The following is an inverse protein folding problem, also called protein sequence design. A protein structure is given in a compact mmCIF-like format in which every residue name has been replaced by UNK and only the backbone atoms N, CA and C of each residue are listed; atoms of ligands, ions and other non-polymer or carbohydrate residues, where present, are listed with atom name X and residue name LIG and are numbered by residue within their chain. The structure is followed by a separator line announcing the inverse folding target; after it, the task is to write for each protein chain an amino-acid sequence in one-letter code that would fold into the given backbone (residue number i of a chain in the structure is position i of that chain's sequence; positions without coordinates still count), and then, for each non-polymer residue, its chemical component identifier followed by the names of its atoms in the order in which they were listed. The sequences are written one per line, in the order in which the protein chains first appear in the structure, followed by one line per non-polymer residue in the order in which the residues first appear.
data_IF_587385934606
#
_entry.id   IF_587385934606
#
_cell.length_a   1.000
_cell.length_b   1.000
_cell.length_c   1.000
_cell.angle_alpha   90.00
_cell.angle_beta   90.00
_cell.angle_gamma   90.00
#
_symmetry.space_group_name_H-M   'P 1'
#
loop_
_entity.id
_entity.type
_entity.pdbx_description
1 polymer ?
#
# COMPACT_ATOMS: atom_id res chain seq x y z
N UNK A 1 -13.74 11.75 29.63
CA UNK A 1 -13.94 10.42 29.24
C UNK A 1 -13.62 10.17 27.44
N UNK A 2 -14.59 10.79 27.11
CA UNK A 2 -15.18 10.82 25.49
C UNK A 2 -14.09 11.41 24.75
N UNK A 3 -13.33 12.25 24.93
CA UNK A 3 -12.18 12.86 24.14
C UNK A 3 -10.85 11.97 24.26
N UNK A 4 -10.67 11.24 25.12
CA UNK A 4 -9.57 10.23 25.63
C UNK A 4 -9.53 9.18 24.39
N UNK A 5 -11.05 8.80 24.44
CA UNK A 5 -11.65 7.68 23.49
C UNK A 5 -11.29 7.69 22.40
N UNK A 6 -11.97 9.05 21.84
CA UNK A 6 -11.48 9.80 20.24
C UNK A 6 -9.77 9.82 20.35
N UNK A 7 -8.94 10.54 21.19
CA UNK A 7 -7.89 10.26 21.13
C UNK A 7 -7.07 8.80 20.91
N UNK A 8 -7.69 8.10 21.60
CA UNK A 8 -7.06 6.52 21.74
C UNK A 8 -6.79 5.97 20.28
N UNK A 9 -8.54 5.96 20.14
CA UNK A 9 -8.82 5.59 18.65
C UNK A 9 -7.84 6.54 17.51
N UNK A 10 -8.00 7.30 17.65
CA UNK A 10 -6.70 8.11 16.53
C UNK A 10 -5.60 7.75 16.52
N UNK A 11 -4.36 7.64 17.93
CA UNK A 11 -3.50 6.52 18.30
C UNK A 11 -3.35 6.07 17.12
N UNK A 12 -4.63 4.92 17.75
CA UNK A 12 -4.66 2.88 17.52
C UNK A 12 -4.47 3.28 15.80
N UNK A 13 -5.01 3.81 15.41
CA UNK A 13 -4.87 4.11 13.49
C UNK A 13 -4.14 4.61 13.00
N UNK A 14 -2.92 5.62 13.92
CA UNK A 14 -1.96 6.24 13.67
C UNK A 14 -0.83 4.84 13.49
N UNK A 15 -0.74 4.29 15.01
CA UNK A 15 -0.24 2.90 15.14
C UNK A 15 -0.14 2.04 13.88
N UNK A 16 -1.48 1.64 13.84
CA UNK A 16 -2.18 0.51 12.32
C UNK A 16 -1.17 1.04 11.59
N UNK A 17 -1.35 2.14 10.56
CA UNK A 17 -0.51 2.81 9.65
C UNK A 17 0.71 2.30 9.39
N UNK A 18 1.36 3.24 10.26
CA UNK A 18 3.20 3.01 11.14
C UNK A 18 3.02 1.41 11.07
N UNK A 19 2.65 0.58 11.51
CA UNK A 19 3.02 -0.80 11.36
C UNK A 19 2.42 -1.46 9.83
N UNK A 20 1.58 -0.85 8.93
CA UNK A 20 1.29 -1.11 7.46
C UNK A 20 2.67 -0.70 6.50
N UNK A 21 3.58 0.55 6.89
CA UNK A 21 4.80 1.34 6.44
C UNK A 21 5.88 0.47 7.03
N UNK A 22 6.27 -0.34 8.00
CA UNK A 22 6.98 -0.52 8.99
C UNK A 22 7.54 -2.03 8.64
N UNK A 23 7.06 -2.58 7.51
CA UNK A 23 7.55 -4.27 7.03
C UNK A 23 9.00 -3.26 6.42
N UNK A 24 9.08 -2.00 6.18
CA UNK A 24 10.52 -1.24 5.84
C UNK A 24 11.30 -0.88 7.18
N UNK A 25 11.95 -1.42 7.52
CA UNK A 25 12.99 -0.79 8.75
C UNK A 25 13.69 0.25 8.30
N UNK A 26 12.92 1.57 8.71
CA UNK A 26 13.54 2.86 8.34
C UNK A 26 14.00 3.85 9.73
N UNK A 27 15.54 3.56 9.89
CA UNK A 27 16.02 4.09 10.91
C UNK A 27 15.16 5.55 11.30
N UNK A 28 15.44 5.60 12.92
CA UNK A 28 15.08 6.88 13.33
C UNK A 28 15.55 8.28 12.63
N UNK A 29 15.30 8.49 11.87
CA UNK A 29 14.93 10.05 11.77
C UNK A 29 15.16 10.79 12.85
N UNK A 30 16.68 11.44 13.17
CA UNK A 30 17.35 12.30 14.23
C UNK A 30 16.22 13.50 14.41
N UNK A 31 15.18 13.50 14.69
CA UNK A 31 13.78 14.81 14.40
C UNK A 31 14.90 16.15 14.65
N UNK A 32 14.80 16.85 13.33
CA UNK A 32 15.14 18.17 13.54
C UNK A 32 14.23 18.64 14.58
N UNK A 33 14.95 19.88 15.30
CA UNK A 33 14.32 20.47 16.41
C UNK A 33 13.07 21.52 15.96
N UNK A 34 12.07 21.25 16.83
CA UNK A 34 10.77 21.32 16.85
C UNK A 34 9.12 21.27 15.43
N UNK A 35 8.54 21.26 16.10
CA UNK A 35 7.37 20.56 15.23
C UNK A 35 7.01 18.92 15.35
N UNK A 36 7.43 18.36 16.09
CA UNK A 36 6.93 16.87 16.25
C UNK A 36 5.25 16.63 16.27
N UNK A 37 4.33 15.18 15.72
CA UNK A 37 3.33 15.54 16.01
C UNK A 37 3.01 14.60 17.22
N UNK A 38 2.29 14.82 18.64
CA UNK A 38 2.44 13.93 19.74
C UNK A 38 1.60 12.98 19.59
N UNK A 39 0.79 12.97 18.86
CA UNK A 39 -0.23 11.71 18.12
C UNK A 39 0.67 10.52 17.90
N UNK A 40 1.60 10.78 17.43
CA UNK A 40 2.05 9.76 16.54
C UNK A 40 3.32 9.33 17.34
N UNK A 41 4.04 9.64 18.59
CA UNK A 41 5.15 9.28 18.97
C UNK A 41 5.08 9.30 20.43
N UNK A 42 3.85 9.70 21.27
CA UNK A 42 3.65 9.31 22.21
C UNK A 42 3.11 8.24 22.92
N UNK A 43 3.41 7.86 23.91
CA UNK A 43 3.30 5.87 24.12
C UNK A 43 1.62 6.34 24.71
N UNK A 44 1.21 7.37 25.74
CA UNK A 44 -0.60 7.79 25.49
C UNK A 44 -1.27 8.34 25.77
N UNK A 45 -2.40 8.29 25.43
CA UNK A 45 -3.80 9.67 25.19
C UNK A 45 -3.46 10.23 26.28
N UNK A 46 -2.82 10.10 27.47
CA UNK A 46 -2.88 11.22 28.67
C UNK A 46 -1.48 11.65 28.88
N UNK A 47 -0.44 11.14 27.88
CA UNK A 47 0.58 12.25 27.78
C UNK A 47 0.31 12.91 26.34
N UNK A 48 -0.26 12.35 25.57
CA UNK A 48 -0.62 13.56 24.14
C UNK A 48 -1.79 14.54 24.99
N UNK A 49 -2.84 14.68 26.08
CA UNK A 49 -3.65 15.25 26.17
C UNK A 49 -2.78 16.19 27.26
N UNK A 50 -1.68 16.06 28.17
CA UNK A 50 -1.14 16.55 28.84
C UNK A 50 -0.19 17.59 28.38
N UNK A 51 0.56 17.40 26.93
CA UNK A 51 1.32 17.90 26.29
C UNK A 51 0.44 19.10 25.58
N UNK A 52 -0.66 18.64 24.57
CA UNK A 52 -1.75 19.85 23.86
C UNK A 52 -1.82 20.60 24.92
N UNK A 53 -2.39 20.30 26.07
CA UNK A 53 -2.97 21.09 27.10
C UNK A 53 -2.09 22.26 27.81
N UNK A 54 -0.57 21.92 28.13
CA UNK A 54 0.44 22.77 28.90
C UNK A 54 0.98 24.03 27.67
N UNK A 55 0.57 24.40 26.55
CA UNK A 55 0.92 25.53 25.66
C UNK A 55 1.72 25.66 25.04
N UNK A 56 2.71 25.46 26.19
CA UNK A 56 4.14 25.36 25.92
C UNK A 56 4.82 23.83 25.72
N UNK A 57 4.81 23.15 24.70
CA UNK A 57 5.59 21.93 24.44
C UNK A 57 6.32 22.71 23.48
N UNK A 58 7.55 22.92 23.90
CA UNK A 58 8.70 23.09 23.04
C UNK A 58 8.95 21.93 21.98
N UNK A 59 8.94 21.49 20.72
CA UNK A 59 9.04 20.71 20.28
C UNK A 59 7.83 19.60 20.02
N UNK A 60 6.74 20.06 19.79
CA UNK A 60 5.66 19.43 19.81
C UNK A 60 5.02 20.02 18.89
N UNK A 61 3.93 20.00 18.01
CA UNK A 61 2.81 20.71 17.12
C UNK A 61 1.85 20.97 18.18
N UNK A 62 1.04 22.13 18.31
CA UNK A 62 -0.10 22.49 19.34
C UNK A 62 -1.36 21.41 18.57
N UNK A 63 -2.62 21.51 19.65
CA UNK A 63 -3.17 20.07 19.29
C UNK A 63 -4.33 20.09 17.89
N UNK A 64 -4.24 21.31 17.42
CA UNK A 64 -5.17 21.57 16.38
C UNK A 64 -4.02 21.02 15.20
N UNK A 65 -2.95 21.37 14.93
CA UNK A 65 -2.40 21.00 14.23
C UNK A 65 -1.80 19.34 14.21
N UNK A 66 -1.42 19.04 15.35
CA UNK A 66 -1.63 17.54 15.42
C UNK A 66 -2.24 16.80 15.04
N UNK A 67 -3.85 17.55 14.94
CA UNK A 67 -5.08 16.62 14.53
C UNK A 67 -5.26 16.46 12.85
N UNK A 68 -5.18 17.74 13.19
CA UNK A 68 -5.16 18.36 11.43
C UNK A 68 -3.88 17.23 10.59
N UNK A 69 -3.00 17.21 10.69
CA UNK A 69 -1.70 16.34 10.39
C UNK A 69 -1.84 14.87 10.67
N UNK A 70 -2.86 14.22 11.90
CA UNK A 70 -2.58 13.00 12.11
C UNK A 70 -4.20 12.83 10.81
N UNK A 71 -5.09 13.64 10.90
CA UNK A 71 -6.94 13.17 9.63
C UNK A 71 -5.81 13.25 8.58
N UNK A 72 -5.07 14.34 7.75
CA UNK A 72 -4.93 14.40 6.75
C UNK A 72 -3.95 13.14 5.92
N UNK A 73 -2.76 12.92 7.56
CA UNK A 73 -1.80 11.39 6.84
C UNK A 73 -2.79 10.65 6.87
N UNK A 74 -3.84 10.22 7.54
CA UNK A 74 -4.71 8.65 7.63
C UNK A 74 -5.75 8.90 6.76
N UNK A 75 -6.36 9.87 5.75
CA UNK A 75 -6.83 10.26 4.67
C UNK A 75 -6.10 9.84 3.59
N UNK A 76 -4.89 10.61 3.38
CA UNK A 76 -4.11 10.16 2.48
C UNK A 76 -3.84 8.82 2.36
N UNK A 77 -3.21 8.36 3.01
CA UNK A 77 -2.99 7.02 3.07
C UNK A 77 -4.12 5.84 2.98
N UNK A 78 -5.28 6.29 2.92
CA UNK A 78 -6.79 5.47 2.73
C UNK A 78 -6.93 5.56 1.19
N UNK A 79 -6.58 7.03 0.67
CA UNK A 79 -6.64 7.17 -0.84
C UNK A 79 -5.69 6.33 -1.58
N UNK A 80 -4.53 6.43 -1.06
CA UNK A 80 -3.10 6.00 -1.50
C UNK A 80 -3.52 4.36 -1.58
N UNK A 81 -3.92 3.76 -0.54
CA UNK A 81 -4.20 2.10 -0.51
C UNK A 81 -5.04 1.91 -1.29
N UNK A 82 -6.17 2.89 -1.80
CA UNK A 82 -7.41 2.77 -2.80
C UNK A 82 -6.75 2.41 -4.26
N UNK A 83 -5.96 3.51 -4.43
CA UNK A 83 -4.96 3.32 -6.00
C UNK A 83 -3.99 2.29 -6.50
N UNK A 84 -3.65 1.95 -4.75
CA UNK A 84 -2.90 0.95 -5.19
C UNK A 84 -3.76 -0.17 -5.22
N UNK A 85 -4.90 -0.17 -4.81
CA UNK A 85 -5.71 -1.69 -5.39
C UNK A 85 -6.22 -1.50 -6.48
N UNK A 86 -6.42 -0.11 -6.97
CA UNK A 86 -6.96 -0.22 -8.69
C UNK A 86 -6.47 -0.16 -9.42
N UNK A 87 -4.64 -0.22 -9.29
CA UNK A 87 -3.38 -0.08 -10.07
C UNK A 87 -3.23 -1.98 -10.14
N UNK A 88 -3.20 -2.60 -8.59
CA UNK A 88 -3.11 -3.43 -9.08
C UNK A 88 -4.10 -4.94 -9.73
N UNK A 89 -5.25 -4.71 -10.02
CA UNK A 89 -6.77 -5.14 -10.09
C UNK A 89 -6.07 -4.64 -11.29
N UNK A 90 -5.66 -3.05 -12.27
CA UNK A 90 -5.67 -3.44 -13.73
C UNK A 90 -4.25 -3.77 -14.43
N UNK A 91 -3.51 -4.08 -13.64
CA UNK A 91 -2.44 -5.06 -13.96
C UNK A 91 -2.96 -6.26 -14.20
N UNK A 92 -3.29 -7.03 -13.38
CA UNK A 92 -4.00 -8.37 -13.19
C UNK A 92 -4.74 -8.22 -14.40
N UNK A 93 -6.07 -7.20 -14.72
CA UNK A 93 -6.72 -7.13 -16.22
C UNK A 93 -5.52 -7.21 -17.32
N UNK A 94 -4.75 -6.59 -17.46
CA UNK A 94 -3.19 -6.35 -18.73
C UNK A 94 -3.05 -8.13 -18.84
N UNK A 95 -2.43 -8.34 -17.72
CA UNK A 95 -2.41 -9.88 -17.49
C UNK A 95 -2.89 -10.95 -18.55
N UNK A 96 -4.31 -10.38 -18.67
CA UNK A 96 -5.21 -11.43 -19.64
C UNK A 96 -5.06 -10.77 -21.21
N UNK A 97 -4.67 -9.59 -21.59
CA UNK A 97 -4.32 -9.23 -22.29
C UNK A 97 -4.18 -10.14 -23.76
N UNK A 98 -4.78 -10.73 -24.93
CA UNK A 98 -4.39 -11.57 -25.85
C UNK A 98 -2.98 -11.08 -26.62
N UNK A 99 -2.74 -9.72 -26.62
CA UNK A 99 -1.66 -9.39 -27.25
C UNK A 99 -0.22 -9.42 -26.67
N UNK A 100 -0.39 -9.39 -25.27
CA UNK A 100 0.38 -9.46 -24.33
C UNK A 100 1.04 -10.98 -24.35
N UNK A 101 0.20 -12.40 -24.54
CA UNK A 101 0.17 -13.35 -24.50
C UNK A 101 0.36 -14.11 -25.50
N UNK A 102 0.34 -13.30 -27.44
CA UNK A 102 0.80 -13.77 -28.27
C UNK A 102 2.31 -13.28 -28.33
N UNK A 103 2.70 -12.14 -27.66
CA UNK A 103 3.90 -11.99 -27.98
C UNK A 103 5.12 -12.68 -26.79
N UNK A 104 4.37 -13.34 -25.52
CA UNK A 104 5.08 -13.99 -24.73
C UNK A 104 5.23 -15.63 -25.55
N UNK A 105 4.51 -15.74 -26.70
CA UNK A 105 4.57 -17.13 -27.49
C UNK A 105 5.44 -16.81 -28.70
N UNK A 106 5.80 -15.73 -29.26
CA UNK A 106 6.72 -15.41 -30.09
C UNK A 106 7.70 -15.39 -29.84
N UNK A 107 8.00 -14.80 -28.23
CA UNK A 107 9.71 -14.73 -27.64
C UNK A 107 9.77 -15.97 -26.90
N UNK A 108 9.50 -17.03 -26.73
CA UNK A 108 9.39 -18.03 -26.33
C UNK A 108 9.62 -19.33 -27.19
N UNK A 109 10.09 -19.09 -28.75
CA UNK A 109 10.46 -19.48 -29.58
C UNK A 109 11.29 -19.67 -30.99
N UNK A 110 12.45 -19.94 -31.13
CA UNK A 110 13.14 -20.40 -32.15
C UNK A 110 12.47 -20.98 -32.69
N UNK A 111 10.91 -21.12 -33.12
CA UNK A 111 10.24 -21.80 -33.40
C UNK A 111 8.70 -21.04 -34.28
N UNK A 112 9.46 -20.02 -35.10
CA UNK A 112 8.47 -19.09 -35.80
C UNK A 112 7.55 -19.88 -37.11
N UNK A 113 8.12 -21.41 -37.15
CA UNK A 113 8.23 -21.62 -38.75
C UNK A 113 7.07 -22.46 -39.10
N UNK A 114 6.25 -23.55 -37.64
CA UNK A 114 5.65 -24.94 -38.18
C UNK A 114 3.88 -24.74 -37.63
N UNK A 115 3.44 -24.38 -38.37
CA UNK A 115 2.25 -25.00 -38.40
C UNK A 115 0.78 -24.35 -38.14
N UNK A 116 0.76 -23.52 -38.98
CA UNK A 116 -0.81 -22.67 -39.21
C UNK A 116 -2.15 -22.94 -38.37
N UNK A 117 -2.27 -24.51 -38.40
CA UNK A 117 -3.41 -25.16 -37.63
C UNK A 117 -2.87 -25.19 -35.79
N UNK A 118 -2.06 -25.01 -35.44
CA UNK A 118 -1.72 -25.35 -33.91
C UNK A 118 -1.46 -23.82 -33.17
N UNK A 119 -1.71 -22.86 -33.48
CA UNK A 119 -1.27 -21.93 -33.01
C UNK A 119 -2.48 -21.22 -32.05
N UNK A 120 -3.92 -21.24 -32.57
CA UNK A 120 -4.56 -20.79 -31.76
C UNK A 120 -4.65 -21.95 -30.59
N UNK A 121 -4.77 -23.35 -30.80
CA UNK A 121 -4.87 -24.66 -29.52
C UNK A 121 -3.52 -23.82 -28.37
N UNK A 122 -2.18 -23.91 -28.68
CA UNK A 122 -1.36 -23.37 -28.04
C UNK A 122 -1.40 -22.10 -27.27
N UNK A 123 -2.04 -20.78 -28.04
CA UNK A 123 -2.31 -19.56 -27.47
C UNK A 123 -3.40 -20.29 -26.46
N UNK A 124 -4.63 -21.36 -26.33
CA UNK A 124 -5.56 -21.67 -25.43
C UNK A 124 -4.88 -21.86 -24.55
N UNK A 125 -3.94 -22.93 -24.72
CA UNK A 125 -3.48 -23.37 -23.63
C UNK A 125 -2.12 -22.77 -22.62
N UNK A 126 -1.79 -22.03 -22.86
CA UNK A 126 -1.07 -20.60 -22.35
C UNK A 126 -1.80 -20.17 -22.00
N UNK A 127 -3.19 -19.29 -22.17
CA UNK A 127 -3.98 -19.12 -21.58
C UNK A 127 -4.83 -19.66 -20.25
N UNK A 128 -4.74 -20.45 -20.40
CA UNK A 128 -5.79 -21.52 -19.23
C UNK A 128 -4.49 -22.37 -18.71
N UNK A 129 -3.42 -21.70 -18.39
CA UNK A 129 -2.35 -22.00 -17.80
C UNK A 129 -1.96 -20.53 -17.22
N UNK A 130 -2.04 -19.71 -17.50
CA UNK A 130 -2.13 -18.07 -16.55
C UNK A 130 -3.29 -17.74 -15.97
N UNK A 131 -4.15 -18.49 -16.35
CA UNK A 131 -5.62 -18.10 -15.70
C UNK A 131 -5.52 -18.84 -14.31
N UNK A 132 -4.82 -20.08 -14.87
CA UNK A 132 -4.92 -20.84 -13.39
C UNK A 132 -3.71 -20.02 -12.20
N UNK A 133 -2.70 -20.09 -12.66
CA UNK A 133 -1.51 -19.33 -12.07
C UNK A 133 -2.24 -18.10 -11.47
N UNK A 134 -3.29 -17.04 -12.47
CA UNK A 134 -3.54 -16.18 -11.77
C UNK A 134 -4.62 -16.57 -10.71
N UNK A 135 -5.40 -17.06 -10.63
CA UNK A 135 -6.37 -17.52 -9.69
C UNK A 135 -5.88 -18.53 -8.35
N UNK A 136 -5.06 -18.87 -8.62
CA UNK A 136 -4.30 -19.61 -7.59
C UNK A 136 -3.99 -18.53 -6.47
N UNK A 137 -3.08 -17.81 -7.29
CA UNK A 137 -2.24 -16.51 -6.52
C UNK A 137 -3.29 -15.54 -5.85
N UNK A 138 -4.67 -15.42 -6.42
CA UNK A 138 -5.71 -14.57 -5.64
C UNK A 138 -6.57 -15.31 -4.96
N UNK A 139 -6.22 -16.38 -5.03
CA UNK A 139 -7.27 -17.14 -3.61
C UNK A 139 -5.94 -17.26 -2.61
N UNK A 140 -4.54 -17.57 -3.06
CA UNK A 140 -3.83 -18.32 -1.70
C UNK A 140 -3.12 -16.84 -1.31
N UNK A 141 -2.88 -15.76 -2.01
CA UNK A 141 -2.31 -14.24 -1.89
C UNK A 141 -3.15 -13.48 -2.96
N UNK A 142 -4.61 -13.07 -2.29
CA UNK A 142 -5.12 -12.03 -2.59
C UNK A 142 -3.85 -10.62 -2.97
N UNK A 143 -3.50 -10.56 -1.66
CA UNK A 143 -2.44 -9.35 -1.77
C UNK A 143 -0.80 -10.05 -1.77
N UNK A 144 -0.33 -10.84 -2.27
CA UNK A 144 0.54 -11.33 -2.66
C UNK A 144 1.28 -10.54 -3.53
N UNK A 145 0.93 -10.96 -4.71
CA UNK A 145 1.38 -10.37 -6.14
C UNK A 145 0.65 -9.04 -6.04
N UNK A 146 -0.52 -9.16 -5.83
CA UNK A 146 -0.88 -7.28 -5.80
C UNK A 146 -0.28 -6.81 -4.67
N UNK A 147 0.21 -7.71 -3.53
CA UNK A 147 1.09 -6.29 -2.58
C UNK A 147 2.37 -6.16 -3.14
N UNK A 148 3.20 -6.85 -3.67
CA UNK A 148 4.34 -6.18 -4.34
C UNK A 148 3.69 -5.40 -5.17
N UNK A 149 2.93 -5.10 -6.41
CA UNK A 149 2.55 -4.03 -7.45
C UNK A 149 1.47 -3.52 -6.42
N UNK A 150 1.36 -3.45 -5.07
CA UNK A 150 0.33 -2.62 -4.02
C UNK A 150 1.47 -1.51 -3.40
N UNK A 151 2.74 -2.21 -3.24
CA UNK A 151 3.81 -1.65 -2.76
C UNK A 151 4.33 -0.48 -3.69
N UNK A 152 4.86 -1.28 -4.74
CA UNK A 152 5.49 -0.03 -5.77
C UNK A 152 4.22 1.26 -6.12
N UNK A 153 3.13 0.91 -6.11
CA UNK A 153 2.20 2.09 -6.72
C UNK A 153 2.02 2.69 -5.43
N UNK A 154 2.52 1.94 -4.09
CA UNK A 154 2.29 3.23 -3.43
C UNK A 154 3.61 4.13 -2.83
N UNK A 155 4.68 3.53 -3.11
CA UNK A 155 6.12 3.99 -3.27
C UNK A 155 6.06 5.08 -4.25
N UNK A 156 5.58 4.59 -5.48
CA UNK A 156 5.72 5.84 -6.57
C UNK A 156 5.17 7.51 -6.41
N UNK A 157 4.04 7.29 -5.27
CA UNK A 157 4.15 9.02 -4.69
C UNK A 157 4.39 9.79 -3.43
N UNK A 158 6.08 9.07 -3.12
CA UNK A 158 6.91 10.26 -2.49
C UNK A 158 7.92 11.16 -3.40
#
# INVERSE_FOLDING_TARGET
REYRLMLDGLMQLLRKRAEEKGSARVAQTVVGASEVNPLKFLPTADDVIVTIISERSPGFLSGEAAIDDAVKDLAQHHVRAWRGVQAALRRMIDRFDPAVIEEELKSNSAIGNLLSGGRNAKLWELYQKRHRDIAQSAESSFLGEIGADFRDAYEEEE
#
